data_IF_651838568962
#
_entry.id   IF_651838568962
#
_cell.length_a   1.000
_cell.length_b   1.000
_cell.length_c   1.000
_cell.angle_alpha   90.00
_cell.angle_beta   90.00
_cell.angle_gamma   90.00
#
_symmetry.space_group_name_H-M   'P 1'
#
loop_
_entity.id
_entity.type
_entity.pdbx_description
1 polymer ?
#
# COMPACT_ATOMS: atom_id res chain seq x y z
N UNK A 1 10.11 1.96 14.49
CA UNK A 1 9.52 2.73 13.28
C UNK A 1 10.60 3.77 13.37
N UNK A 2 11.79 4.08 12.43
CA UNK A 2 12.28 5.11 12.15
C UNK A 2 11.87 6.15 11.18
N UNK A 3 12.23 7.55 11.44
CA UNK A 3 11.77 8.40 10.77
C UNK A 3 12.44 9.14 10.18
N UNK A 4 13.28 9.64 9.15
CA UNK A 4 13.99 10.39 8.50
C UNK A 4 13.41 11.26 7.17
N UNK A 5 14.56 12.60 6.81
CA UNK A 5 14.27 13.25 5.49
C UNK A 5 14.26 12.29 4.69
N UNK A 6 14.05 12.45 3.04
CA UNK A 6 14.58 11.20 2.00
C UNK A 6 15.46 12.03 1.27
N UNK A 7 16.52 11.60 1.33
CA UNK A 7 17.46 12.03 -0.07
C UNK A 7 18.02 10.89 -1.07
N UNK A 8 17.46 10.98 -2.39
CA UNK A 8 17.72 10.97 -3.57
C UNK A 8 18.76 10.42 -3.86
N UNK A 9 19.51 9.39 -4.10
CA UNK A 9 20.81 9.25 -4.90
C UNK A 9 20.76 8.84 -5.88
N UNK A 10 21.74 8.99 -6.88
CA UNK A 10 21.65 8.67 -8.80
C UNK A 10 22.53 7.74 -8.74
N UNK A 11 22.72 6.73 -9.02
CA UNK A 11 24.11 6.20 -9.24
C UNK A 11 23.98 4.91 -11.06
N UNK A 12 24.15 5.36 -11.42
CA UNK A 12 24.52 4.26 -12.42
C UNK A 12 23.05 3.64 -13.34
N UNK A 13 22.33 4.94 -13.31
CA UNK A 13 20.67 4.97 -13.61
C UNK A 13 19.78 3.81 -12.61
N UNK A 14 20.54 3.46 -11.52
CA UNK A 14 19.53 3.47 -10.45
C UNK A 14 19.24 4.96 -9.53
N UNK A 15 18.36 4.44 -9.15
CA UNK A 15 17.84 5.24 -7.97
C UNK A 15 17.80 4.58 -6.42
N UNK A 16 18.54 5.16 -5.43
CA UNK A 16 18.55 4.95 -4.08
C UNK A 16 17.83 6.50 -3.07
N UNK A 17 17.31 5.59 -2.00
CA UNK A 17 17.15 6.45 -0.92
C UNK A 17 17.98 6.56 0.50
N UNK A 18 18.66 7.51 0.58
CA UNK A 18 20.42 7.15 1.89
C UNK A 18 19.53 7.10 3.28
N UNK A 19 20.07 6.34 4.19
CA UNK A 19 19.29 5.66 5.11
C UNK A 19 20.29 6.50 6.27
N UNK A 20 20.21 7.45 6.51
CA UNK A 20 21.35 8.40 7.43
C UNK A 20 22.09 7.99 8.98
N UNK A 21 21.67 6.66 8.88
CA UNK A 21 21.98 5.86 10.34
C UNK A 21 22.64 4.31 10.25
N UNK A 22 23.12 3.88 11.34
CA UNK A 22 23.74 2.54 11.04
C UNK A 22 22.63 1.64 11.47
N UNK A 23 21.81 1.22 10.60
CA UNK A 23 20.67 0.09 10.82
C UNK A 23 21.33 -0.88 11.59
N UNK A 24 22.70 -1.15 12.00
CA UNK A 24 22.92 -2.45 12.96
C UNK A 24 22.59 -1.93 14.37
N UNK A 25 23.04 -0.45 14.60
CA UNK A 25 22.84 -0.36 16.08
C UNK A 25 21.26 0.06 16.56
N UNK A 26 20.50 0.51 15.24
CA UNK A 26 19.53 0.22 15.67
C UNK A 26 18.39 -1.16 16.31
N UNK A 27 18.80 -2.06 15.39
CA UNK A 27 18.40 -3.67 15.13
C UNK A 27 19.40 -4.45 16.03
N UNK A 28 20.49 -4.00 16.67
CA UNK A 28 21.63 -5.40 17.12
C UNK A 28 21.40 -6.56 16.59
N UNK A 29 21.63 -6.26 14.89
CA UNK A 29 21.26 -7.32 14.06
C UNK A 29 22.35 -6.73 13.23
N UNK A 30 23.36 -7.79 13.50
CA UNK A 30 24.80 -7.24 12.12
C UNK A 30 24.16 -8.31 10.99
N UNK A 31 23.57 -7.99 10.04
CA UNK A 31 23.25 -8.95 9.01
C UNK A 31 23.52 -8.01 7.64
N UNK A 32 23.87 -8.70 6.68
CA UNK A 32 23.97 -7.79 5.57
C UNK A 32 22.72 -7.86 4.26
N UNK A 33 21.97 -9.03 4.61
CA UNK A 33 20.70 -9.05 4.09
C UNK A 33 19.77 -8.63 5.69
N UNK A 34 19.41 -7.31 4.72
CA UNK A 34 17.95 -6.63 5.83
C UNK A 34 16.96 -6.88 4.83
N UNK A 35 15.71 -6.72 5.40
CA UNK A 35 14.20 -6.40 5.07
C UNK A 35 13.33 -5.15 5.36
N UNK A 36 12.93 -4.53 5.02
CA UNK A 36 12.08 -3.09 5.32
C UNK A 36 10.76 -3.03 4.38
N UNK A 37 9.78 -2.95 5.36
CA UNK A 37 8.73 -2.07 4.72
C UNK A 37 8.93 -0.34 5.13
N UNK A 38 8.51 0.26 3.56
CA UNK A 38 9.07 1.71 3.28
C UNK A 38 8.00 2.46 3.23
N UNK A 39 7.48 3.46 4.04
CA UNK A 39 6.48 4.32 3.49
C UNK A 39 7.23 5.58 3.32
N UNK A 40 6.67 6.02 2.42
CA UNK A 40 7.52 7.34 1.71
C UNK A 40 6.33 8.30 1.35
N UNK A 41 6.83 9.94 2.44
CA UNK A 41 5.22 10.74 2.74
C UNK A 41 5.84 12.05 2.38
N UNK A 42 4.73 12.63 1.61
CA UNK A 42 4.74 14.31 1.22
C UNK A 42 4.37 14.98 2.25
N UNK A 43 5.10 15.83 3.01
CA UNK A 43 4.46 16.30 4.46
C UNK A 43 3.79 15.32 4.93
N UNK A 44 3.12 14.90 5.14
CA UNK A 44 1.62 14.08 6.36
C UNK A 44 0.91 13.12 4.78
N UNK A 45 1.48 13.10 3.97
CA UNK A 45 0.36 11.96 3.21
C UNK A 45 1.35 11.31 2.57
N UNK A 46 1.06 9.61 2.60
CA UNK A 46 1.58 8.52 2.21
C UNK A 46 1.20 8.14 0.56
N UNK A 47 2.70 8.81 0.28
CA UNK A 47 2.24 8.90 -1.60
C UNK A 47 3.10 7.23 -2.39
N UNK A 48 3.86 6.10 -1.49
CA UNK A 48 4.13 5.31 -2.22
C UNK A 48 4.52 4.56 -0.65
N UNK A 49 4.05 3.02 -0.55
CA UNK A 49 4.58 2.46 0.39
C UNK A 49 5.01 0.94 -0.08
N UNK A 50 6.11 0.15 0.21
CA UNK A 50 6.59 -1.38 -0.49
C UNK A 50 7.07 -1.65 0.69
N UNK A 51 7.49 -3.80 0.25
CA UNK A 51 8.71 -3.92 1.07
C UNK A 51 9.63 -4.22 -0.13
N UNK A 52 11.20 -4.57 0.62
CA UNK A 52 12.26 -4.17 -0.18
C UNK A 52 13.79 -5.04 0.62
N UNK A 53 14.20 -5.53 -0.10
CA UNK A 53 15.63 -5.70 0.40
C UNK A 53 16.74 -4.93 0.51
N UNK A 54 17.36 -4.31 1.35
CA UNK A 54 18.29 -3.21 1.72
C UNK A 54 19.56 -3.59 1.03
N UNK A 55 19.67 -2.48 0.18
CA UNK A 55 21.39 -2.56 -0.63
C UNK A 55 22.34 -1.83 0.41
N UNK A 56 23.40 -3.32 1.40
CA UNK A 56 24.45 -2.92 2.06
C UNK A 56 25.29 -2.11 1.33
N UNK A 57 25.89 -1.19 2.24
CA UNK A 57 26.87 -0.64 1.78
C UNK A 57 28.51 -0.73 2.96
N UNK A 58 28.56 -1.86 3.58
CA UNK A 58 29.04 -1.94 4.62
C UNK A 58 28.84 -1.62 6.10
N UNK A 59 29.28 -2.16 6.76
CA UNK A 59 29.34 -1.49 8.42
C UNK A 59 28.30 -1.20 8.81
N UNK A 60 27.13 -1.76 8.79
CA UNK A 60 25.36 -1.27 8.97
C UNK A 60 24.82 -0.15 8.28
N UNK A 61 25.52 0.28 7.06
CA UNK A 61 25.10 1.39 6.40
C UNK A 61 24.58 0.93 5.36
N UNK A 62 23.43 1.27 4.59
CA UNK A 62 22.04 0.82 3.75
C UNK A 62 21.56 1.68 3.07
N UNK A 63 21.26 1.22 2.12
CA UNK A 63 20.53 2.43 0.90
C UNK A 63 18.74 1.55 1.02
N UNK A 64 18.12 2.14 0.60
CA UNK A 64 16.56 1.61 0.39
C UNK A 64 16.64 1.83 -1.21
N UNK A 65 16.25 0.61 -2.13
CA UNK A 65 16.24 0.65 -3.57
C UNK A 65 15.58 1.45 -4.25
N UNK A 66 15.14 1.94 -4.95
CA UNK A 66 13.76 2.83 -5.56
C UNK A 66 13.65 2.21 -7.30
N UNK A 67 12.83 1.40 -7.20
CA UNK A 67 12.53 1.13 -8.99
C UNK A 67 11.93 1.87 -9.77
N UNK A 68 11.68 1.99 -11.19
CA UNK A 68 11.90 3.25 -11.68
C UNK A 68 10.02 3.49 -11.77
N UNK A 69 9.57 2.87 -11.39
CA UNK A 69 7.82 2.55 -11.17
C UNK A 69 7.70 3.49 -9.95
N UNK A 70 8.63 3.42 -8.60
CA UNK A 70 8.19 3.97 -7.39
C UNK A 70 9.28 5.57 -8.16
N UNK A 71 10.27 5.76 -8.67
CA UNK A 71 10.60 6.87 -8.57
C UNK A 71 9.85 7.74 -9.62
N UNK A 72 9.20 7.35 -10.72
CA UNK A 72 8.70 7.75 -11.28
C UNK A 72 7.44 8.91 -10.47
N UNK A 73 6.59 7.96 -9.52
CA UNK A 73 5.77 8.72 -8.25
C UNK A 73 6.44 9.55 -8.00
N UNK A 74 7.82 9.31 -6.71
CA UNK A 74 8.15 10.18 -6.16
C UNK A 74 8.93 10.91 -6.48
N UNK A 75 9.44 11.32 -7.65
CA UNK A 75 10.13 12.61 -8.06
C UNK A 75 8.84 13.91 -8.29
N UNK A 76 7.80 13.86 -8.13
CA UNK A 76 6.53 14.71 -8.59
C UNK A 76 6.96 15.68 -6.90
N UNK A 77 7.47 15.21 -6.08
CA UNK A 77 6.93 15.79 -4.56
C UNK A 77 8.55 16.24 -4.18
N UNK A 78 8.12 17.57 -3.93
CA UNK A 78 9.35 18.70 -3.68
C UNK A 78 10.28 18.06 -2.36
N UNK A 79 8.85 17.57 -1.28
CA UNK A 79 9.51 17.41 0.13
C UNK A 79 8.72 15.98 0.43
N UNK A 80 10.05 15.20 0.49
CA UNK A 80 9.68 13.43 0.98
C UNK A 80 10.05 13.68 2.65
N UNK A 81 9.86 12.56 3.54
CA UNK A 81 10.01 11.73 4.14
C UNK A 81 10.19 10.31 4.18
N UNK A 82 10.80 9.69 5.06
CA UNK A 82 10.52 8.27 5.05
C UNK A 82 10.23 7.59 6.23
N UNK A 83 9.43 7.27 6.60
CA UNK A 83 8.97 6.00 7.60
C UNK A 83 9.47 4.55 7.26
N UNK A 84 10.10 4.04 8.09
CA UNK A 84 10.71 3.02 8.06
C UNK A 84 10.58 1.64 8.90
N UNK A 85 10.53 0.16 8.52
CA UNK A 85 10.27 -0.47 9.71
C UNK A 85 11.15 -2.00 8.88
N UNK A 86 11.69 -2.75 10.15
CA UNK A 86 12.52 -3.40 9.33
C UNK A 86 11.34 -4.65 9.37
N UNK A 87 11.69 -5.80 8.90
CA UNK A 87 10.87 -6.91 8.63
C UNK A 87 11.41 -8.43 8.56
N UNK A 88 10.99 -9.36 8.73
CA UNK A 88 11.77 -11.05 9.02
C UNK A 88 12.19 -11.06 7.36
N UNK A 89 11.55 -11.06 6.72
CA UNK A 89 11.24 -11.69 5.56
C UNK A 89 10.37 -10.56 4.16
N UNK A 90 10.68 -10.44 3.10
CA UNK A 90 9.49 -9.97 2.18
C UNK A 90 7.96 -10.84 1.95
N UNK A 91 6.87 -10.21 2.35
CA UNK A 91 5.60 -11.16 2.71
C UNK A 91 5.55 -10.78 0.57
N UNK A 92 5.42 -12.04 -0.20
CA UNK A 92 4.84 -11.93 -1.53
C UNK A 92 3.94 -13.13 -0.97
N UNK A 93 2.41 -12.48 -1.62
CA UNK A 93 1.23 -13.35 -1.72
C UNK A 93 1.16 -14.60 -2.51
N UNK A 94 1.56 -14.56 -3.40
CA UNK A 94 1.90 -15.42 -5.04
C UNK A 94 2.50 -16.41 -5.08
N UNK A 95 1.99 -17.92 -4.32
CA UNK A 95 2.74 -18.90 -4.49
C UNK A 95 1.59 -20.22 -4.86
N UNK A 96 -0.09 -19.90 -4.53
CA UNK A 96 -0.96 -20.97 -4.89
C UNK A 96 -2.49 -20.20 -4.96
N UNK A 97 -2.55 -19.31 -6.19
CA UNK A 97 -4.26 -18.77 -5.93
C UNK A 97 -4.74 -19.82 -6.90
N UNK A 98 -5.70 -20.39 -6.54
CA UNK A 98 -7.04 -21.47 -7.37
C UNK A 98 -8.10 -20.38 -8.36
N UNK A 99 -7.20 -18.91 -8.38
CA UNK A 99 -8.50 -17.56 -8.85
C UNK A 99 -7.38 -17.12 -10.40
N UNK A 100 -8.11 -16.81 -11.20
CA UNK A 100 -7.31 -15.75 -12.46
C UNK A 100 -8.04 -14.75 -12.81
N UNK A 101 -7.86 -13.77 -14.23
CA UNK A 101 -8.62 -12.80 -14.03
C UNK A 101 -9.81 -13.27 -15.74
N UNK A 102 -9.44 -14.34 -15.55
CA UNK A 102 -10.37 -15.08 -16.92
C UNK A 102 -11.49 -15.82 -15.49
N UNK A 103 -10.91 -16.24 -14.57
CA UNK A 103 -11.71 -17.38 -13.38
C UNK A 103 -11.68 -16.05 -12.06
N UNK A 104 -12.17 -15.33 -11.64
CA UNK A 104 -12.20 -14.15 -10.43
C UNK A 104 -12.72 -14.76 -9.51
N UNK A 105 -12.25 -14.28 -8.36
CA UNK A 105 -13.79 -14.65 -7.50
C UNK A 105 -14.86 -14.16 -7.71
N UNK A 106 -16.04 -14.48 -7.56
CA UNK A 106 -17.09 -13.64 -7.92
C UNK A 106 -18.11 -13.49 -6.65
N UNK A 107 -18.30 -12.56 -6.45
CA UNK A 107 -19.13 -12.28 -5.42
C UNK A 107 -20.17 -11.06 -5.33
N UNK A 108 -21.34 -10.46 -4.59
CA UNK A 108 -22.17 -9.77 -4.66
C UNK A 108 -21.28 -8.42 -3.35
N UNK A 109 -21.25 -7.44 -3.75
CA UNK A 109 -20.88 -6.32 -3.02
C UNK A 109 -21.24 -6.20 -1.88
N UNK A 110 -21.15 -6.59 -0.63
CA UNK A 110 -21.61 -5.90 0.92
C UNK A 110 -20.65 -5.50 1.78
N UNK A 111 -21.58 -4.52 2.42
CA UNK A 111 -20.90 -3.67 3.33
C UNK A 111 -19.88 -4.75 4.22
N UNK A 112 -19.03 -4.44 4.56
CA UNK A 112 -18.18 -4.85 5.69
C UNK A 112 -17.61 -3.83 6.80
N UNK A 113 -17.85 -3.36 7.96
CA UNK A 113 -16.94 -2.88 8.79
C UNK A 113 -15.84 -3.22 9.45
N UNK A 114 -14.74 -2.55 9.62
CA UNK A 114 -13.89 -2.84 10.04
C UNK A 114 -13.98 -3.30 11.54
N UNK A 115 -12.92 -4.38 11.88
CA UNK A 115 -13.23 -4.48 13.84
C UNK A 115 -12.78 -3.38 14.02
N UNK A 116 -11.07 -2.92 14.27
CA UNK A 116 -10.81 -1.98 14.71
C UNK A 116 -9.86 -0.88 14.07
N UNK A 117 -9.52 0.27 14.22
CA UNK A 117 -8.43 0.78 13.30
C UNK A 117 -7.53 -0.05 12.53
N UNK A 118 -7.66 0.74 11.03
CA UNK A 118 -6.32 0.04 10.28
C UNK A 118 -6.53 -1.27 9.32
N UNK A 119 -7.52 -1.64 9.63
CA UNK A 119 -8.54 -2.45 8.47
C UNK A 119 -8.96 -2.18 7.75
N UNK A 120 -9.04 -1.17 7.15
CA UNK A 120 -9.70 -0.11 5.94
C UNK A 120 -9.18 -0.81 4.14
N UNK A 121 -8.00 -1.50 4.34
CA UNK A 121 -8.23 -2.18 3.09
C UNK A 121 -8.79 -3.75 3.53
N UNK A 122 -8.25 -4.40 4.50
CA UNK A 122 -8.87 -5.87 4.53
C UNK A 122 -10.03 -5.79 4.70
N UNK A 123 -11.08 -4.85 5.31
CA UNK A 123 -12.37 -4.63 4.99
C UNK A 123 -12.96 -4.60 3.39
N UNK A 124 -12.49 -3.94 2.51
CA UNK A 124 -12.41 -3.21 1.27
C UNK A 124 -12.37 -4.81 0.52
N UNK A 125 -11.44 -5.28 0.70
CA UNK A 125 -11.00 -6.89 0.07
C UNK A 125 -12.10 -7.70 0.55
N UNK A 126 -12.66 -7.63 1.69
CA UNK A 126 -13.58 -8.60 2.22
C UNK A 126 -15.30 -8.52 1.76
N UNK A 127 -14.96 -6.95 1.34
CA UNK A 127 -16.24 -6.70 0.69
C UNK A 127 -16.57 -7.05 -0.93
N UNK A 128 -15.00 -6.93 -1.19
CA UNK A 128 -15.28 -7.36 -2.99
C UNK A 128 -14.85 -8.92 -3.23
N UNK A 129 -14.50 -9.69 -2.32
CA UNK A 129 -14.48 -10.91 -2.37
C UNK A 129 -15.44 -12.31 -1.09
N UNK A 130 -16.06 -11.28 -0.38
CA UNK A 130 -16.91 -11.99 0.43
C UNK A 130 -16.59 -12.99 1.20
N UNK A 131 -14.89 -12.68 1.84
CA UNK A 131 -14.29 -13.36 2.93
C UNK A 131 -14.46 -12.99 4.10
N UNK A 132 -13.94 -13.44 5.20
CA UNK A 132 -14.04 -12.74 6.39
C UNK A 132 -12.36 -12.00 6.63
N UNK A 133 -12.26 -11.14 7.45
CA UNK A 133 -11.39 -10.04 7.54
C UNK A 133 -10.54 -11.35 7.70
N UNK A 134 -10.35 -12.13 8.79
CA UNK A 134 -9.68 -12.97 8.97
C UNK A 134 -8.72 -13.77 8.22
N UNK A 135 -9.56 -14.39 6.88
CA UNK A 135 -9.15 -15.23 5.73
C UNK A 135 -8.31 -14.04 5.20
N UNK A 136 -8.62 -13.05 5.05
CA UNK A 136 -7.77 -11.72 4.08
C UNK A 136 -6.85 -11.36 5.03
N UNK A 137 -6.25 -11.03 6.47
CA UNK A 137 -5.27 -11.09 7.23
C UNK A 137 -4.04 -12.15 6.81
N UNK A 138 -4.71 -13.23 6.63
CA UNK A 138 -3.53 -14.38 6.17
C UNK A 138 -3.26 -14.31 5.00
N UNK A 139 -4.28 -14.08 3.99
CA UNK A 139 -3.83 -13.76 2.79
C UNK A 139 -3.00 -12.77 2.75
N UNK A 140 -3.42 -11.57 2.97
CA UNK A 140 -2.71 -10.09 2.80
C UNK A 140 -1.10 -10.39 3.99
N UNK A 141 -0.84 -11.43 4.69
CA UNK A 141 0.12 -11.25 5.65
C UNK A 141 0.48 -9.87 6.11
N UNK A 142 -1.15 -9.43 6.76
CA UNK A 142 -1.00 -8.18 7.24
C UNK A 142 -2.19 -7.73 8.56
N UNK A 143 -2.00 -7.71 9.47
CA UNK A 143 -2.69 -7.15 10.33
C UNK A 143 -3.43 -5.55 10.21
N UNK A 144 -3.78 -5.09 11.70
CA UNK A 144 -3.97 -3.74 12.12
C UNK A 144 -2.83 -2.81 11.33
N UNK A 145 -3.00 -2.03 10.36
CA UNK A 145 -2.02 -0.96 9.89
C UNK A 145 -0.67 -1.31 9.47
N UNK A 146 -0.93 -2.54 9.04
CA UNK A 146 0.18 -3.03 8.03
C UNK A 146 -0.19 -3.26 6.92
N UNK A 147 -1.83 -3.19 6.59
CA UNK A 147 -1.73 -2.97 4.71
C UNK A 147 -0.86 -2.25 4.06
N UNK A 148 -0.60 -2.78 3.03
CA UNK A 148 0.41 -1.68 1.95
C UNK A 148 -0.57 -1.35 0.76
N UNK A 149 -0.02 -0.38 0.13
CA UNK A 149 -0.83 -0.22 -1.64
C UNK A 149 -0.26 -1.72 -2.68
N UNK A 150 1.13 -2.17 -2.00
CA UNK A 150 1.37 -3.41 -2.68
C UNK A 150 0.75 -4.40 -2.07
N UNK A 151 0.69 -4.62 -1.43
CA UNK A 151 -0.01 -5.55 -0.78
C UNK A 151 -2.15 -5.78 -0.90
N UNK A 152 -2.19 -4.91 -1.02
CA UNK A 152 -3.47 -4.49 -1.73
C UNK A 152 -3.43 -5.20 -3.01
N UNK A 153 -2.79 -4.48 -3.85
CA UNK A 153 -2.59 -5.04 -5.55
C UNK A 153 -2.31 -6.47 -5.63
N UNK A 154 -1.25 -6.94 -4.78
CA UNK A 154 -1.10 -8.73 -4.77
C UNK A 154 -2.07 -9.68 -4.23
N UNK A 155 -3.03 -8.80 -3.25
CA UNK A 155 -4.32 -9.83 -2.69
C UNK A 155 -5.22 -9.51 -3.82
N UNK A 156 -5.47 -8.47 -4.58
CA UNK A 156 -6.74 -8.40 -5.39
C UNK A 156 -5.82 -9.36 -6.89
N UNK A 157 -5.01 -9.14 -7.11
CA UNK A 157 -4.22 -10.34 -8.15
C UNK A 157 -4.39 -11.85 -7.30
N UNK A 158 -4.06 -11.91 -6.31
CA UNK A 158 -4.26 -13.41 -5.90
C UNK A 158 -6.16 -14.26 -5.61
N UNK A 159 -6.86 -12.60 -5.91
CA UNK A 159 -7.89 -13.15 -6.05
C UNK A 159 -8.70 -13.20 -7.80
N UNK A 160 -7.61 -12.72 -8.30
CA UNK A 160 -8.24 -13.07 -9.51
C UNK A 160 -8.68 -11.72 -9.99
N UNK A 161 -8.90 -10.76 -9.17
CA UNK A 161 -9.28 -9.19 -9.36
C UNK A 161 -9.03 -8.40 -10.56
N UNK A 162 -9.43 -8.55 -11.40
CA UNK A 162 -9.43 -7.44 -12.81
C UNK A 162 -8.76 -5.72 -11.94
N UNK A 163 -8.16 -5.19 -12.04
CA UNK A 163 -7.69 -3.99 -11.65
C UNK A 163 -6.76 -2.83 -12.44
N UNK A 164 -7.54 -1.75 -12.37
CA UNK A 164 -6.55 -0.63 -12.67
C UNK A 164 -4.96 -0.27 -12.58
N UNK A 165 -4.15 0.65 -13.23
CA UNK A 165 -3.44 1.27 -12.50
C UNK A 165 -4.06 2.11 -11.81
N UNK A 166 -2.68 2.70 -10.42
CA UNK A 166 -3.25 3.99 -9.62
C UNK A 166 -3.39 5.02 -10.34
N UNK A 167 -4.96 6.01 -10.42
CA UNK A 167 -4.68 7.31 -11.19
C UNK A 167 -5.13 8.49 -9.96
N UNK A 168 -4.17 9.77 -9.84
CA UNK A 168 -4.08 10.50 -9.10
C UNK A 168 -4.58 11.66 -9.71
N UNK A 169 -5.26 12.04 -11.16
CA UNK A 169 -5.75 13.18 -11.67
C UNK A 169 -6.98 12.15 -12.53
N UNK A 170 -7.89 12.83 -12.38
CA UNK A 170 -9.50 12.68 -12.49
C UNK A 170 -10.54 13.33 -12.18
N UNK A 171 -11.45 13.41 -13.16
CA UNK A 171 -12.78 14.15 -12.86
C UNK A 171 -14.07 13.79 -12.77
N UNK A 172 -13.49 12.21 -12.52
CA UNK A 172 -14.86 11.37 -12.69
C UNK A 172 -13.95 10.28 -11.47
N UNK A 173 -15.35 9.67 -11.02
CA UNK A 173 -14.66 7.83 -10.63
C UNK A 173 -15.74 6.80 -11.60
N UNK A 174 -14.65 5.90 -11.75
CA UNK A 174 -15.49 4.93 -12.96
C UNK A 174 -16.14 4.01 -12.16
N UNK A 175 -17.15 3.44 -12.76
CA UNK A 175 -18.51 2.47 -12.06
C UNK A 175 -17.78 1.68 -10.48
N UNK A 176 -16.49 1.30 -10.25
CA UNK A 176 -16.03 0.65 -9.14
C UNK A 176 -14.69 0.86 -9.06
N UNK A 177 -14.43 1.58 -7.89
CA UNK A 177 -12.85 1.51 -7.97
C UNK A 177 -12.61 1.48 -6.15
N UNK A 178 -11.41 1.46 -5.81
CA UNK A 178 -10.67 1.61 -4.40
C UNK A 178 -10.59 2.76 -4.31
N UNK A 179 -10.85 3.86 -3.40
CA UNK A 179 -10.80 5.68 -3.13
C UNK A 179 -9.67 5.09 -2.36
N UNK A 180 -8.58 5.75 -2.21
CA UNK A 180 -7.49 6.33 -1.15
C UNK A 180 -8.03 7.98 -0.98
N UNK A 181 -8.19 8.09 0.44
CA UNK A 181 -8.86 9.39 0.63
C UNK A 181 -8.02 9.76 2.02
N UNK A 182 -8.07 10.90 2.05
CA UNK A 182 -7.54 11.96 3.21
C UNK A 182 -8.68 11.91 4.25
N UNK A 183 -7.79 11.32 5.32
CA UNK A 183 -8.20 11.32 7.08
C UNK A 183 -7.35 11.69 7.50
N UNK A 184 -6.94 13.08 7.75
CA UNK A 184 -6.12 13.27 9.01
C UNK A 184 -4.64 13.64 8.57
N UNK A 185 -3.77 12.75 9.26
CA UNK A 185 -2.35 12.07 8.73
C UNK A 185 -2.26 10.92 7.94
N UNK A 186 -3.69 10.27 8.10
CA UNK A 186 -3.29 9.22 7.12
C UNK A 186 -3.96 8.76 6.32
N UNK A 187 -3.44 7.84 5.09
CA UNK A 187 -4.31 7.28 4.09
C UNK A 187 -5.55 6.52 4.74
N UNK A 188 -6.77 6.64 4.31
CA UNK A 188 -7.82 5.69 4.28
C UNK A 188 -8.64 5.62 3.29
N UNK A 189 -8.82 4.07 3.13
CA UNK A 189 -9.21 3.52 2.12
C UNK A 189 -10.86 3.32 2.36
N UNK A 190 -11.38 3.38 1.20
CA UNK A 190 -13.19 3.03 0.95
C UNK A 190 -13.10 2.80 -0.89
N UNK A 191 -14.19 1.60 -0.59
CA UNK A 191 -15.35 1.13 -2.06
C UNK A 191 -15.97 2.18 -2.84
N UNK A 192 -15.58 2.90 -3.38
CA UNK A 192 -16.85 3.13 -4.49
C UNK A 192 -16.93 2.32 -5.61
N UNK A 193 -18.70 2.16 -5.09
CA UNK A 193 -19.77 1.25 -6.07
C UNK A 193 -21.12 1.84 -6.10
N UNK A 194 -21.90 1.57 -7.53
CA UNK A 194 -23.44 1.99 -7.26
C UNK A 194 -23.49 3.79 -6.60
N UNK A 195 -22.62 4.35 -7.26
CA UNK A 195 -22.75 5.64 -6.42
C UNK A 195 -22.66 6.33 -5.01
N UNK A 196 -22.06 5.27 -4.23
CA UNK A 196 -22.05 5.22 -2.99
C UNK A 196 -20.64 4.85 -2.63
N UNK A 197 -19.98 5.58 -1.53
CA UNK A 197 -18.58 4.84 -0.73
C UNK A 197 -19.21 4.11 0.79
N UNK A 198 -18.50 2.92 0.42
CA UNK A 198 -18.76 1.77 1.41
C UNK A 198 -16.97 2.05 2.34
N UNK A 199 -17.43 3.00 3.35
CA UNK A 199 -16.49 3.17 4.04
C UNK A 199 -16.30 2.46 5.50
N UNK A 200 -15.25 1.50 5.28
CA UNK A 200 -15.24 0.76 6.53
C UNK A 200 -15.30 1.07 7.96
N UNK A 201 -15.32 2.34 7.72
CA UNK A 201 -15.33 3.39 9.79
C UNK A 201 -16.36 4.36 9.45
N UNK A 202 -16.86 4.75 8.96
CA UNK A 202 -18.12 5.47 8.59
C UNK A 202 -19.34 4.68 8.38
N UNK A 203 -19.20 3.38 7.68
CA UNK A 203 -20.46 3.24 7.07
C UNK A 203 -21.04 3.84 5.60
N UNK A 204 -21.70 3.06 5.05
CA UNK A 204 -22.45 3.68 3.54
C UNK A 204 -22.43 5.51 3.34
N UNK A 205 -21.65 6.23 3.03
CA UNK A 205 -22.06 7.33 2.15
C UNK A 205 -22.62 7.58 0.97
N UNK A 206 -23.07 8.16 0.94
CA UNK A 206 -23.77 9.14 -0.90
C UNK A 206 -22.20 9.56 -1.44
N UNK A 207 -21.58 10.58 -0.80
CA UNK A 207 -20.84 11.49 -1.54
C UNK A 207 -19.45 11.51 -0.13
N UNK A 208 -18.11 11.99 -0.95
CA UNK A 208 -17.12 12.05 -0.80
C UNK A 208 -16.69 12.98 -1.41
N UNK A 209 -15.94 14.34 -0.53
CA UNK A 209 -15.39 15.40 -1.67
C UNK A 209 -14.56 14.80 -2.47
N UNK A 210 -14.08 15.38 -3.73
CA UNK A 210 -13.56 14.58 -4.63
C UNK A 210 -12.06 15.35 -4.58
N UNK A 211 -12.13 16.75 -3.90
CA UNK A 211 -10.98 17.04 -3.25
C UNK A 211 -10.11 16.20 -2.05
N UNK A 212 -11.00 15.30 -1.39
CA UNK A 212 -10.59 14.70 -0.41
C UNK A 212 -10.17 13.11 -0.83
N UNK A 213 -10.31 12.63 -1.69
CA UNK A 213 -10.21 11.42 -3.18
C UNK A 213 -8.49 12.17 -3.41
N UNK A 214 -7.18 11.36 -2.83
CA UNK A 214 -6.42 11.19 -3.39
C UNK A 214 -6.08 10.48 -4.82
N UNK A 215 -6.02 9.47 -4.67
CA UNK A 215 -6.08 7.94 -6.11
C UNK A 215 -7.04 7.22 -5.87
N UNK A 216 -7.51 6.88 -7.06
CA UNK A 216 -8.51 5.30 -6.83
C UNK A 216 -7.57 4.32 -7.68
N UNK A 217 -8.03 3.30 -7.60
CA UNK A 217 -7.88 1.87 -8.70
C UNK A 217 -8.98 1.32 -8.95
N UNK A 218 -9.32 1.76 -10.40
CA UNK A 218 -10.42 0.85 -10.97
C UNK A 218 -10.44 -0.82 -10.70
N UNK A 219 -11.61 -1.01 -10.36
CA UNK A 219 -11.90 -2.61 -10.15
C UNK A 219 -12.53 -3.05 -11.46
N UNK A 220 -11.97 -4.10 -12.69
CA UNK A 220 -12.82 -4.29 -13.80
C UNK A 220 -13.25 -5.64 -13.39
N UNK A 221 -14.70 -5.20 -13.42
CA UNK A 221 -15.43 -6.71 -13.15
C UNK A 221 -16.73 -6.86 -14.41
#
# INVERSE_FOLDING_TARGET
MESFLCQLLKTNDKVFIDIPFNVWHITNKKSNTLFAKVVILSDTINVLDFECRLAARGEGKFYIPIGPKAYAIIKEYKKLSVEFDLIDHLHSINHDSPYSKENPIRRKIEYVSQPTKGYCMHAIISMLTGESIEAICERMQARAFQGSLSKLIETLDYYGIDHGKIVYKFDALPPICICNTRIGRRNHYCLYYQKKFYDPTYGIKKDIPIDDIISYIEINI
#
